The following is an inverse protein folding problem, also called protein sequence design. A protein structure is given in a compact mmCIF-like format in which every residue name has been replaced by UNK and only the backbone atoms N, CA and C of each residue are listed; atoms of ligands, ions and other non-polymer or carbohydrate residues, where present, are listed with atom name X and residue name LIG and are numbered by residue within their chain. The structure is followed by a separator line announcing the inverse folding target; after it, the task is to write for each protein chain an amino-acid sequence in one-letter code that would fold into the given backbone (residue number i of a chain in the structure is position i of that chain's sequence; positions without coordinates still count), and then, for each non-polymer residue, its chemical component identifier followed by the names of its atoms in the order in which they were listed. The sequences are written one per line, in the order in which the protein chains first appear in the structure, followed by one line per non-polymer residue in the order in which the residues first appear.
data_IF_955301328324
#
_entry.id   IF_955301328324
#
_cell.length_a   1.000
_cell.length_b   1.000
_cell.length_c   1.000
_cell.angle_alpha   90.00
_cell.angle_beta   90.00
_cell.angle_gamma   90.00
#
_symmetry.space_group_name_H-M   'P 1'
#
loop_
_entity.id
_entity.type
_entity.pdbx_description
1 polymer ?
#
# COMPACT_ATOMS: atom_id res chain seq x y z
N UNK A 1 -47.15 -72.36 5.19
CA UNK A 1 -45.71 -71.56 5.62
C UNK A 1 -44.56 -72.60 4.49
N UNK A 2 -43.76 -71.81 4.76
CA UNK A 2 -42.10 -71.74 4.49
C UNK A 2 -41.44 -72.53 3.18
N UNK A 3 -40.61 -71.33 2.29
CA UNK A 3 -39.61 -71.52 1.11
C UNK A 3 -39.85 -73.00 0.16
N UNK A 4 -39.00 -72.74 -1.05
CA UNK A 4 -37.97 -72.39 -1.50
C UNK A 4 -37.73 -72.16 -2.84
N UNK A 5 -36.62 -71.26 -3.07
CA UNK A 5 -36.45 -70.71 -4.29
C UNK A 5 -35.47 -71.60 -5.62
N UNK A 6 -35.21 -71.83 -6.23
CA UNK A 6 -34.19 -72.62 -7.70
C UNK A 6 -34.81 -71.67 -9.09
N UNK A 7 -34.39 -70.86 -9.60
CA UNK A 7 -32.90 -70.11 -10.43
C UNK A 7 -32.91 -71.10 -11.70
N UNK A 8 -33.36 -70.66 -12.77
CA UNK A 8 -32.57 -71.21 -13.55
C UNK A 8 -31.64 -70.07 -14.44
N UNK A 9 -30.94 -70.36 -14.54
CA UNK A 9 -30.01 -69.47 -15.14
C UNK A 9 -29.52 -68.89 -16.78
N UNK A 10 -29.94 -68.05 -17.33
CA UNK A 10 -30.16 -67.46 -18.68
C UNK A 10 -28.55 -67.49 -18.87
N UNK A 11 -27.57 -67.69 -19.89
CA UNK A 11 -26.49 -67.77 -20.21
C UNK A 11 -26.72 -66.39 -21.31
N UNK A 12 -26.41 -65.05 -21.37
CA UNK A 12 -26.11 -64.12 -22.20
C UNK A 12 -24.66 -63.42 -22.46
N UNK A 13 -24.23 -63.85 -23.47
CA UNK A 13 -23.14 -63.51 -23.87
C UNK A 13 -23.17 -61.60 -24.54
N UNK A 14 -22.83 -60.73 -24.10
CA UNK A 14 -22.84 -59.55 -24.58
C UNK A 14 -21.39 -59.31 -24.28
N UNK A 15 -20.72 -59.02 -25.94
CA UNK A 15 -19.37 -58.78 -26.03
C UNK A 15 -18.85 -56.99 -25.89
N UNK A 16 -18.15 -57.14 -24.64
CA UNK A 16 -17.13 -55.95 -24.40
C UNK A 16 -17.20 -54.96 -25.47
N UNK A 17 -16.99 -53.69 -25.89
CA UNK A 17 -16.04 -53.39 -26.19
C UNK A 17 -14.77 -52.47 -25.14
N UNK A 18 -13.99 -52.69 -25.66
CA UNK A 18 -12.75 -52.57 -24.86
C UNK A 18 -12.65 -51.24 -24.60
N UNK A 19 -13.11 -50.05 -23.75
CA UNK A 19 -12.58 -48.74 -23.04
C UNK A 19 -10.81 -49.08 -23.50
N UNK A 20 -10.55 -47.93 -24.57
CA UNK A 20 -8.69 -48.07 -24.66
C UNK A 20 -8.87 -46.52 -23.92
N UNK A 21 -8.29 -47.05 -22.99
CA UNK A 21 -7.62 -45.46 -21.93
C UNK A 21 -6.75 -45.10 -22.61
N UNK A 22 -6.55 -44.18 -22.90
CA UNK A 22 -5.97 -43.43 -23.92
C UNK A 22 -4.69 -42.69 -22.80
N UNK A 23 -3.59 -43.24 -22.68
CA UNK A 23 -2.39 -43.38 -21.71
C UNK A 23 -1.96 -41.56 -22.44
N UNK A 24 -2.98 -40.81 -21.03
CA UNK A 24 -2.35 -39.53 -21.27
C UNK A 24 -0.71 -39.39 -21.36
N UNK A 25 0.01 -39.04 -22.20
CA UNK A 25 1.17 -38.21 -22.33
C UNK A 25 1.79 -37.36 -21.60
N UNK A 26 1.99 -37.69 -20.18
CA UNK A 26 2.12 -36.61 -19.14
C UNK A 26 2.87 -35.44 -19.81
N UNK A 27 4.04 -35.87 -21.05
CA UNK A 27 4.87 -34.67 -21.42
C UNK A 27 4.41 -34.03 -21.90
N UNK A 28 3.13 -34.20 -22.63
CA UNK A 28 2.15 -33.32 -23.74
C UNK A 28 1.49 -32.23 -23.16
N UNK A 29 1.00 -32.65 -21.94
CA UNK A 29 0.79 -31.85 -20.64
C UNK A 29 1.32 -30.59 -20.26
N UNK A 30 2.38 -30.98 -20.59
CA UNK A 30 3.92 -29.87 -19.84
C UNK A 30 4.04 -28.90 -20.84
N UNK A 31 3.26 -29.03 -22.11
CA UNK A 31 3.23 -27.70 -22.65
C UNK A 31 2.45 -26.74 -22.22
N UNK A 32 2.45 -25.95 -20.95
CA UNK A 32 1.85 -25.30 -19.83
C UNK A 32 2.12 -23.74 -21.09
N UNK A 33 0.52 -23.53 -21.62
CA UNK A 33 0.67 -21.77 -21.72
C UNK A 33 0.74 -21.95 -20.58
N UNK A 34 2.33 -20.34 -19.94
CA UNK A 34 2.10 -19.59 -19.59
C UNK A 34 1.27 -19.03 -18.45
N UNK A 35 0.98 -19.75 -17.34
CA UNK A 35 0.22 -18.88 -16.13
C UNK A 35 0.25 -17.84 -16.46
N UNK A 36 -0.53 -16.90 -16.81
CA UNK A 36 0.53 -14.97 -16.57
C UNK A 36 0.14 -15.27 -15.52
N UNK A 37 1.18 -14.41 -14.34
CA UNK A 37 0.91 -13.88 -13.29
C UNK A 37 0.18 -13.38 -12.52
N UNK A 38 -0.58 -14.28 -11.28
CA UNK A 38 -1.56 -14.04 -10.87
C UNK A 38 -1.56 -12.79 -10.06
N UNK A 39 -1.74 -11.53 -10.47
CA UNK A 39 -2.02 -10.10 -10.20
C UNK A 39 -2.46 -10.37 -8.71
N UNK A 40 -2.01 -10.77 -7.37
CA UNK A 40 -2.51 -11.17 -6.19
C UNK A 40 -2.65 -9.33 -5.92
N UNK A 41 -3.68 -8.37 -6.19
CA UNK A 41 -3.45 -6.75 -6.29
C UNK A 41 -4.04 -7.11 -4.26
N UNK A 42 -3.41 -6.32 -3.96
CA UNK A 42 -3.67 -6.25 -2.21
C UNK A 42 -4.48 -5.21 -2.11
N UNK A 43 -5.58 -5.45 -1.77
CA UNK A 43 -6.69 -4.16 -1.05
C UNK A 43 -5.53 -2.86 -1.18
N UNK A 44 -6.28 -1.89 -2.08
CA UNK A 44 -5.87 -0.55 -1.82
C UNK A 44 -5.91 -0.18 -0.52
N UNK A 45 -4.60 0.29 0.31
CA UNK A 45 -4.99 1.20 1.62
C UNK A 45 -5.89 2.43 1.54
N UNK A 46 -6.81 2.81 1.49
CA UNK A 46 -7.55 3.98 1.83
C UNK A 46 -8.25 4.26 3.05
N UNK A 47 -7.53 5.62 3.12
CA UNK A 47 -8.03 6.37 4.31
C UNK A 47 -8.87 7.37 4.19
N UNK A 48 -10.20 7.53 4.87
CA UNK A 48 -10.61 8.57 4.56
C UNK A 48 -10.66 9.28 6.30
N UNK A 49 -10.72 10.72 6.12
CA UNK A 49 -11.12 11.63 7.10
C UNK A 49 -12.34 13.20 6.77
N UNK A 50 -12.84 13.74 7.68
CA UNK A 50 -13.64 14.77 7.36
C UNK A 50 -12.98 15.93 7.90
N UNK A 51 -13.37 17.28 7.73
CA UNK A 51 -12.78 18.39 8.25
C UNK A 51 -13.22 19.39 7.95
N UNK A 52 -13.26 20.72 8.69
CA UNK A 52 -13.88 22.33 8.52
C UNK A 52 -12.73 23.17 8.60
N UNK A 53 -12.45 23.77 7.42
CA UNK A 53 -11.74 24.89 7.38
C UNK A 53 -12.11 26.55 7.71
N UNK A 54 -13.53 26.48 7.79
CA UNK A 54 -14.17 27.98 8.59
C UNK A 54 -13.57 28.81 9.58
N UNK A 55 -13.00 27.69 10.84
CA UNK A 55 -12.21 28.42 11.71
C UNK A 55 -10.74 28.09 12.09
N UNK A 56 -10.07 28.14 10.42
CA UNK A 56 -8.79 27.64 9.74
C UNK A 56 -7.63 29.04 10.54
N UNK A 57 -6.77 29.04 10.37
CA UNK A 57 -5.54 29.83 10.08
C UNK A 57 -5.72 30.79 8.95
N UNK A 58 -5.16 31.88 9.13
CA UNK A 58 -5.02 32.89 8.08
C UNK A 58 -3.89 32.45 7.07
N UNK A 59 -3.67 32.10 5.58
CA UNK A 59 -2.07 31.69 5.14
C UNK A 59 -2.26 32.08 4.01
N UNK A 60 -1.08 32.99 3.34
CA UNK A 60 -0.94 33.10 1.79
C UNK A 60 -0.01 31.90 1.63
N UNK A 61 -1.58 31.20 0.83
CA UNK A 61 -0.93 29.70 -0.33
C UNK A 61 0.40 29.92 -1.21
N UNK A 62 0.75 28.94 -1.62
CA UNK A 62 1.35 28.79 -3.11
C UNK A 62 0.77 28.61 -4.13
N UNK A 63 1.35 28.66 -4.91
CA UNK A 63 0.68 28.19 -6.37
C UNK A 63 0.52 26.41 -6.23
N UNK A 64 -0.15 25.74 -7.49
CA UNK A 64 0.39 23.96 -7.44
C UNK A 64 1.69 23.61 -7.54
N UNK A 65 2.70 24.44 -8.37
CA UNK A 65 3.48 23.73 -8.46
C UNK A 65 4.75 24.22 -6.71
N UNK A 66 4.03 24.84 -6.24
CA UNK A 66 4.77 25.58 -5.04
C UNK A 66 5.91 26.45 -5.21
N UNK A 67 5.42 27.43 -5.99
CA UNK A 67 5.89 28.80 -6.26
C UNK A 67 5.37 29.43 -5.52
N UNK A 68 5.62 30.18 -4.23
CA UNK A 68 5.00 31.59 -3.67
C UNK A 68 5.20 32.79 -4.68
N UNK A 69 4.18 33.20 -4.30
CA UNK A 69 2.49 33.17 -3.51
C UNK A 69 1.53 33.66 -4.57
N UNK A 70 0.29 32.52 -4.11
CA UNK A 70 -1.07 33.54 -4.33
C UNK A 70 -1.49 34.88 -4.26
N UNK A 71 -1.77 35.62 -4.92
CA UNK A 71 -2.73 37.33 -4.49
C UNK A 71 -3.71 36.72 -3.95
N UNK A 72 -4.87 35.72 -4.01
CA UNK A 72 -5.87 35.26 -3.95
C UNK A 72 -5.95 35.16 -2.55
N UNK A 73 -5.31 35.07 -1.33
CA UNK A 73 -5.11 35.42 -0.30
C UNK A 73 -5.56 36.26 0.58
N UNK A 74 -4.89 36.29 1.98
CA UNK A 74 -5.31 35.12 2.61
C UNK A 74 -6.37 34.12 2.66
N UNK A 75 -6.53 32.82 2.96
CA UNK A 75 -7.02 31.84 3.04
C UNK A 75 -7.01 31.29 4.06
N UNK A 76 -7.99 30.74 4.43
CA UNK A 76 -8.38 29.61 5.97
C UNK A 76 -7.77 28.03 5.13
N UNK A 77 -6.85 27.52 6.18
CA UNK A 77 -6.20 26.37 6.14
C UNK A 77 -6.20 25.39 7.22
N UNK A 78 -5.91 24.06 7.10
CA UNK A 78 -6.31 22.97 8.31
C UNK A 78 -5.32 22.46 7.63
N UNK A 79 -4.67 21.37 8.74
CA UNK A 79 -3.38 20.37 8.52
C UNK A 79 -4.26 19.05 8.99
N UNK A 80 -3.56 18.07 8.35
CA UNK A 80 -3.71 16.14 8.92
C UNK A 80 -2.53 15.55 8.43
N UNK A 81 -1.57 15.86 9.50
CA UNK A 81 -0.71 14.87 9.53
C UNK A 81 -1.27 13.24 9.09
N UNK A 82 0.00 12.84 8.33
CA UNK A 82 -0.41 10.93 8.10
C UNK A 82 1.21 10.31 7.68
N UNK A 83 0.94 9.14 7.88
CA UNK A 83 2.59 8.09 7.57
C UNK A 83 2.55 7.41 6.68
N UNK A 84 3.48 7.19 6.38
CA UNK A 84 3.37 5.74 4.71
C UNK A 84 4.91 4.96 4.90
N UNK A 85 3.94 3.47 5.00
CA UNK A 85 4.64 2.24 5.44
C UNK A 85 6.27 2.19 4.42
N UNK A 86 6.04 2.53 3.47
CA UNK A 86 6.49 1.80 2.09
C UNK A 86 6.23 2.94 0.25
N UNK A 87 7.28 3.29 0.16
CA UNK A 87 7.89 4.27 -0.74
C UNK A 87 6.59 3.50 -2.00
N UNK A 88 5.82 4.84 -2.68
CA UNK A 88 4.79 4.58 -3.41
C UNK A 88 4.01 5.36 -4.11
N UNK A 89 3.70 5.59 -5.23
CA UNK A 89 2.68 6.35 -5.61
C UNK A 89 1.03 6.10 -4.65
N UNK A 90 1.15 7.53 -4.53
CA UNK A 90 -0.16 7.66 -4.12
C UNK A 90 -1.37 8.59 -4.71
N UNK A 91 -2.45 8.74 -3.87
CA UNK A 91 -3.83 9.15 -4.60
C UNK A 91 -4.39 10.59 -3.32
N UNK A 92 -4.28 11.37 -3.27
CA UNK A 92 -4.79 12.44 -2.75
C UNK A 92 -5.80 13.59 -2.76
N UNK A 93 -6.95 13.20 -2.24
CA UNK A 93 -8.59 13.82 -2.97
C UNK A 93 -9.17 14.23 -1.91
N UNK A 94 -9.73 15.56 -2.34
CA UNK A 94 -10.33 15.93 -1.58
C UNK A 94 -12.04 16.37 -2.19
N UNK A 95 -13.38 16.08 -1.52
CA UNK A 95 -14.14 17.10 -1.50
C UNK A 95 -15.17 17.57 -1.15
N UNK A 96 -15.07 18.87 -1.24
CA UNK A 96 -15.29 20.23 -0.77
C UNK A 96 -17.04 20.51 -1.09
N UNK A 97 -17.60 20.64 0.25
CA UNK A 97 -19.18 20.84 0.27
C UNK A 97 -19.47 22.33 0.08
N UNK A 98 -19.78 22.50 -1.49
CA UNK A 98 -20.28 23.83 -1.66
C UNK A 98 -19.19 25.13 -1.57
N UNK A 99 -17.85 24.84 -1.68
CA UNK A 99 -16.94 25.51 -1.72
C UNK A 99 -15.56 25.41 -2.74
N UNK A 100 -15.08 26.20 -3.33
CA UNK A 100 -13.58 25.80 -3.87
C UNK A 100 -12.53 25.41 -2.62
N UNK A 101 -12.14 24.48 -3.43
CA UNK A 101 -10.80 23.89 -2.14
C UNK A 101 -9.67 24.15 -2.99
N UNK A 102 -8.28 23.46 -2.22
CA UNK A 102 -7.22 23.53 -3.03
C UNK A 102 -6.12 22.31 -1.43
N UNK A 103 -6.02 21.28 -2.14
CA UNK A 103 -4.83 20.45 -1.70
C UNK A 103 -3.31 20.79 -1.74
N UNK A 104 -2.88 20.22 -0.93
CA UNK A 104 -1.38 20.40 -0.93
C UNK A 104 -0.75 19.64 -0.11
N UNK A 105 0.57 18.69 -0.21
CA UNK A 105 1.08 17.81 -0.06
C UNK A 105 2.55 18.14 0.55
N UNK A 106 2.71 18.18 2.28
CA UNK A 106 4.20 18.85 2.50
C UNK A 106 4.74 17.38 2.96
N UNK A 107 6.28 16.83 3.06
CA UNK A 107 7.19 16.24 3.65
C UNK A 107 6.85 17.06 5.94
N UNK A 108 7.16 16.10 6.81
CA UNK A 108 7.19 16.97 7.56
C UNK A 108 8.34 17.25 8.09
N UNK A 109 8.53 18.88 8.90
CA UNK A 109 7.40 19.74 9.00
C UNK A 109 6.95 20.56 8.05
N UNK A 110 5.43 20.47 8.49
CA UNK A 110 4.94 22.13 7.53
C UNK A 110 5.35 23.25 8.35
N UNK A 111 5.52 24.35 7.72
CA UNK A 111 5.59 25.49 8.32
C UNK A 111 4.65 26.93 7.38
N UNK A 112 3.66 27.15 7.57
CA UNK A 112 2.79 28.06 6.98
C UNK A 112 3.21 29.48 7.18
N UNK A 113 4.54 29.54 7.32
CA UNK A 113 5.50 30.95 7.31
C UNK A 113 6.54 30.70 6.01
N UNK A 114 6.86 29.48 5.92
CA UNK A 114 7.53 28.83 4.93
C UNK A 114 7.13 28.40 3.77
N UNK A 115 6.33 28.61 3.22
CA UNK A 115 5.35 27.90 2.06
C UNK A 115 5.63 27.10 0.77
N UNK A 116 7.16 27.69 0.94
CA UNK A 116 7.74 26.46 -0.01
C UNK A 116 8.86 25.79 0.28
N UNK A 117 9.32 25.61 1.39
CA UNK A 117 9.74 24.62 2.44
C UNK A 117 9.09 23.19 2.18
N UNK A 118 9.58 22.13 1.92
CA UNK A 118 9.43 20.51 1.96
C UNK A 118 8.20 20.58 1.28
N UNK A 119 7.53 21.02 0.32
CA UNK A 119 6.23 21.24 -0.60
C UNK A 119 6.31 20.05 -1.53
N UNK A 120 6.00 19.28 -1.82
CA UNK A 120 5.73 17.78 -2.71
C UNK A 120 4.87 18.15 -3.79
N UNK A 121 3.25 18.08 -3.76
CA UNK A 121 2.75 18.44 -4.55
C UNK A 121 1.35 19.66 -4.23
N UNK A 122 0.91 20.27 -4.85
CA UNK A 122 -0.65 20.21 -5.40
C UNK A 122 -1.43 20.58 -6.27
N UNK A 123 -2.99 20.38 -5.86
CA UNK A 123 -3.55 20.82 -7.19
C UNK A 123 -4.88 21.14 -6.63
N UNK A 124 -5.67 22.62 -7.26
CA UNK A 124 -7.08 22.86 -7.20
C UNK A 124 -8.17 22.52 -7.35
N UNK A 125 -8.23 21.52 -8.40
CA UNK A 125 -8.73 20.82 -9.42
C UNK A 125 -9.12 19.67 -9.73
N UNK A 126 -9.97 18.48 -8.93
CA UNK A 126 -9.95 17.51 -9.50
C UNK A 126 -10.79 17.07 -10.08
N UNK A 127 -11.22 15.72 -10.82
CA UNK A 127 -11.59 15.09 -12.00
C UNK A 127 -13.38 15.62 -11.71
N UNK A 128 -13.93 16.06 -10.57
CA UNK A 128 -14.98 16.39 -10.17
C UNK A 128 -15.23 18.17 -10.19
N UNK A 129 -14.27 18.93 -10.88
CA UNK A 129 -14.20 20.52 -10.98
C UNK A 129 -14.76 20.90 -9.75
N UNK A 130 -14.89 22.00 -9.30
CA UNK A 130 -15.12 23.19 -8.49
C UNK A 130 -15.34 22.39 -7.45
N UNK A 131 -15.14 22.13 -6.36
CA UNK A 131 -15.12 21.61 -5.06
C UNK A 131 -14.92 20.12 -4.98
N UNK A 132 -14.10 19.91 -5.91
CA UNK A 132 -12.59 18.79 -5.72
C UNK A 132 -11.40 19.53 -6.00
N UNK A 133 -10.58 18.56 -5.61
CA UNK A 133 -8.88 18.58 -6.12
C UNK A 133 -8.18 17.09 -5.71
N UNK A 134 -7.71 16.93 -6.89
CA UNK A 134 -6.85 15.75 -6.90
C UNK A 134 -5.36 15.48 -7.26
N UNK A 135 -4.66 15.41 -6.32
CA UNK A 135 -3.10 15.04 -6.81
C UNK A 135 -3.30 13.87 -6.59
N UNK A 136 -3.14 13.25 -8.07
CA UNK A 136 -2.91 11.92 -8.58
C UNK A 136 -1.14 11.46 -8.63
N UNK A 137 -0.99 10.16 -7.61
CA UNK A 137 0.24 9.52 -8.43
C UNK A 137 1.56 10.25 -7.86
N UNK A 138 1.00 11.14 -6.37
CA UNK A 138 2.53 11.12 -6.10
C UNK A 138 3.20 10.61 -5.08
N UNK A 139 4.51 11.31 -5.28
CA UNK A 139 5.77 9.85 -5.14
C UNK A 139 6.15 10.29 -3.91
N UNK A 140 5.36 8.86 -2.62
CA UNK A 140 5.63 9.67 -1.38
C UNK A 140 6.92 7.93 -0.73
N UNK A 141 7.72 8.82 -0.32
CA UNK A 141 8.83 7.67 0.74
C UNK A 141 8.26 6.49 1.72
N UNK A 142 8.64 5.66 1.61
CA UNK A 142 8.84 5.04 2.94
C UNK A 142 8.91 5.22 4.54
N UNK A 143 8.68 5.22 5.78
CA UNK A 143 8.96 5.50 6.49
C UNK A 143 8.69 6.99 7.33
N UNK A 144 8.23 7.69 6.18
CA UNK A 144 7.92 9.24 6.35
C UNK A 144 6.55 9.76 6.96
N UNK A 145 6.76 10.55 7.23
CA UNK A 145 5.64 11.54 7.79
C UNK A 145 5.03 12.79 6.63
N UNK A 146 3.93 12.93 6.37
CA UNK A 146 3.70 13.56 5.31
C UNK A 146 1.96 14.46 5.80
N UNK A 147 2.24 16.03 5.54
CA UNK A 147 1.30 16.73 5.82
C UNK A 147 0.23 16.79 4.70
N UNK A 148 -1.11 16.60 4.86
CA UNK A 148 -1.78 17.32 3.76
C UNK A 148 -2.77 18.76 4.45
N UNK A 149 -2.04 19.55 3.57
CA UNK A 149 -2.93 21.03 3.65
C UNK A 149 -4.40 20.91 3.12
N UNK A 150 -5.23 21.39 3.53
CA UNK A 150 -6.46 21.79 2.85
C UNK A 150 -7.27 23.46 2.64
N UNK A 151 -7.18 23.43 1.94
CA UNK A 151 -7.38 25.18 2.00
C UNK A 151 -8.31 25.52 1.04
N UNK A 152 -9.00 27.18 1.13
CA UNK A 152 -9.79 27.48 -0.12
C UNK A 152 -8.57 28.03 -0.88
N UNK A 153 -9.22 28.05 -2.25
CA UNK A 153 -8.54 28.52 -3.16
C UNK A 153 -8.72 30.20 -3.37
N UNK A 154 -9.69 30.51 -3.19
CA UNK A 154 -9.04 32.36 -2.84
C UNK A 154 -10.34 32.76 -1.29
N UNK A 155 -9.73 33.92 -0.90
CA UNK A 155 -10.23 34.38 0.50
C UNK A 155 -12.04 34.24 0.78
N UNK A 156 -12.27 33.59 1.46
CA UNK A 156 -13.94 33.01 1.61
C UNK A 156 -14.06 32.21 1.43
N UNK A 157 -13.26 30.99 0.39
CA UNK A 157 -13.78 29.55 0.09
C UNK A 157 -13.25 28.73 1.73
N UNK A 158 -14.58 28.21 2.22
CA UNK A 158 -14.17 27.47 3.97
C UNK A 158 -15.47 27.05 3.65
N UNK A 159 -15.20 25.69 4.47
CA UNK A 159 -16.53 24.84 4.89
C UNK A 159 -15.72 23.86 5.18
N UNK A 160 -16.93 22.37 5.24
CA UNK A 160 -16.55 21.07 5.59
C UNK A 160 -16.33 20.68 4.03
N UNK A 161 -15.43 19.47 4.21
CA UNK A 161 -14.35 18.38 3.27
C UNK A 161 -14.58 17.38 3.79
N UNK A 162 -14.37 16.31 2.45
CA UNK A 162 -13.71 15.19 3.23
C UNK A 162 -13.06 14.86 2.13
N UNK A 163 -11.45 14.22 2.35
CA UNK A 163 -10.38 13.60 1.95
C UNK A 163 -9.83 11.94 2.08
N UNK A 164 -9.87 11.84 1.10
CA UNK A 164 -9.38 10.23 0.43
C UNK A 164 -7.61 10.46 0.25
N UNK A 165 -6.83 9.19 1.30
CA UNK A 165 -5.37 9.29 0.69
C UNK A 165 -5.25 7.73 0.68
N UNK A 166 -5.17 7.57 -1.02
CA UNK A 166 -5.08 6.31 -1.56
C UNK A 166 -3.66 5.47 -1.61
N UNK A 167 -2.98 4.39 -1.60
CA UNK A 167 -2.19 4.09 -1.91
C UNK A 167 -2.38 2.67 -1.92
N UNK A 168 -1.66 2.32 -3.43
CA UNK A 168 -2.22 0.74 -3.96
C UNK A 168 -0.99 -0.26 -2.85
N UNK A 169 -0.62 -0.07 -1.98
CA UNK A 169 -0.08 -1.42 -1.21
C UNK A 169 0.78 -0.98 0.41
N UNK A 170 1.23 0.31 0.34
CA UNK A 170 1.68 0.87 1.84
C UNK A 170 0.46 1.16 2.66
N UNK A 171 0.81 1.17 3.99
CA UNK A 171 -0.21 1.39 4.60
C UNK A 171 -0.01 2.86 5.10
N UNK A 172 -1.42 3.52 5.47
CA UNK A 172 -1.52 5.18 5.74
C UNK A 172 -2.19 5.27 6.97
N UNK A 173 -1.51 6.10 7.75
CA UNK A 173 -1.80 6.31 9.11
C UNK A 173 -2.05 7.34 9.59
N UNK A 174 -3.27 7.80 9.89
CA UNK A 174 -3.42 9.21 10.26
C UNK A 174 -2.43 9.69 11.93
N UNK A 175 -2.18 10.60 11.96
CA UNK A 175 -1.98 11.41 12.95
C UNK A 175 -0.55 11.87 13.37
N UNK A 176 0.13 12.09 14.16
CA UNK A 176 1.41 12.07 14.34
C UNK A 176 2.27 10.89 14.77
N UNK A 177 2.87 9.82 13.71
CA UNK A 177 3.81 9.30 13.85
C UNK A 177 4.21 8.91 15.11
N UNK A 178 3.51 8.18 15.98
CA UNK A 178 5.28 7.71 17.16
C UNK A 178 5.90 6.24 16.56
N UNK A 179 7.07 6.72 16.25
CA UNK A 179 7.92 5.59 16.02
C UNK A 179 7.96 4.44 16.98
N UNK A 180 7.56 3.35 16.48
CA UNK A 180 7.33 1.94 17.17
C UNK A 180 9.05 2.12 17.69
N UNK A 181 9.09 1.90 19.27
CA UNK A 181 10.32 1.59 19.26
C UNK A 181 10.97 0.84 18.65
N UNK A 182 11.88 0.43 17.73
CA UNK A 182 13.28 0.18 17.39
C UNK A 182 12.82 -1.39 18.21
N UNK A 183 12.32 -2.06 17.66
CA UNK A 183 12.61 -3.64 18.31
C UNK A 183 14.24 -3.90 18.19
N UNK A 184 15.01 -3.58 19.79
CA UNK A 184 16.05 -4.23 19.46
C UNK A 184 16.52 -5.40 18.73
N UNK A 185 17.57 -5.62 17.64
CA UNK A 185 17.47 -6.78 16.88
C UNK A 185 18.30 -7.49 17.57
N UNK A 186 17.94 -9.03 17.52
CA UNK A 186 18.07 -9.60 18.15
C UNK A 186 19.81 -9.97 18.51
N UNK A 187 20.43 -9.47 19.47
CA UNK A 187 21.65 -8.92 19.90
C UNK A 187 21.96 -10.62 20.07
N UNK A 188 22.96 -11.58 19.73
CA UNK A 188 23.56 -12.46 19.88
C UNK A 188 24.28 -11.91 21.13
N UNK A 189 24.08 -12.80 22.11
CA UNK A 189 24.63 -12.48 23.61
C UNK A 189 26.88 -12.81 23.21
N UNK A 190 27.23 -12.67 24.20
CA UNK A 190 28.66 -12.83 24.28
C UNK A 190 28.80 -14.33 23.69
N UNK A 191 27.75 -15.23 24.28
CA UNK A 191 27.79 -16.59 24.27
C UNK A 191 27.30 -17.36 23.26
N UNK A 192 26.58 -16.65 22.25
CA UNK A 192 25.99 -16.44 20.88
C UNK A 192 27.06 -16.83 20.22
N UNK A 193 27.94 -15.58 20.23
CA UNK A 193 29.16 -15.37 19.27
C UNK A 193 30.27 -16.20 19.56
N UNK A 194 30.34 -16.78 20.85
CA UNK A 194 31.24 -17.93 21.26
C UNK A 194 31.30 -19.12 20.76
N UNK A 195 29.64 -19.30 20.85
CA UNK A 195 29.24 -20.90 20.16
C UNK A 195 29.53 -20.88 18.87
N UNK A 196 29.22 -19.56 18.03
CA UNK A 196 29.47 -19.34 16.60
C UNK A 196 31.16 -19.62 16.28
N UNK A 197 31.62 -19.01 16.71
CA UNK A 197 33.21 -18.76 17.26
C UNK A 197 33.57 -20.20 17.16
N UNK A 198 33.09 -21.16 18.10
CA UNK A 198 33.41 -22.41 18.57
C UNK A 198 32.94 -23.86 17.51
N UNK A 199 31.88 -23.17 16.50
CA UNK A 199 31.62 -23.81 15.61
C UNK A 199 32.42 -23.96 13.92
N UNK A 200 32.71 -22.52 14.09
CA UNK A 200 33.58 -22.33 13.01
C UNK A 200 35.15 -22.56 12.83
N UNK A 201 35.50 -22.51 13.89
CA UNK A 201 37.24 -22.86 14.77
C UNK A 201 37.04 -24.47 14.02
N UNK A 202 35.92 -25.50 14.59
CA UNK A 202 36.06 -26.86 14.82
C UNK A 202 35.70 -27.31 13.30
N UNK A 203 34.70 -26.06 12.38
CA UNK A 203 34.52 -26.91 10.78
C UNK A 203 36.03 -26.58 10.63
N UNK A 204 36.81 -25.39 10.92
CA UNK A 204 37.71 -25.42 10.24
C UNK A 204 39.25 -26.59 10.44
N UNK A 205 39.27 -26.72 11.66
CA UNK A 205 39.99 -28.05 11.75
C UNK A 205 39.61 -29.38 11.34
N UNK A 206 38.47 -29.55 11.06
CA UNK A 206 38.20 -30.69 9.74
C UNK A 206 38.68 -31.10 8.25
N UNK A 207 38.53 -29.37 8.01
CA UNK A 207 38.81 -29.19 6.88
C UNK A 207 40.55 -29.42 6.69
N UNK A 208 41.51 -28.72 7.87
CA UNK A 208 42.34 -28.64 7.20
C UNK A 208 42.96 -30.09 7.79
N UNK A 209 42.38 -30.83 8.02
CA UNK A 209 42.66 -31.98 8.59
C UNK A 209 42.41 -33.05 7.50
N UNK A 210 41.50 -32.61 6.80
CA UNK A 210 41.04 -33.82 5.12
C UNK A 210 41.43 -33.49 4.11
N UNK A 211 42.43 -32.26 4.15
CA UNK A 211 43.78 -32.11 3.07
C UNK A 211 45.27 -32.59 3.16
N UNK A 212 45.44 -33.11 3.96
CA UNK A 212 46.65 -33.62 4.43
C UNK A 212 47.00 -35.10 4.63
N UNK A 213 46.09 -35.73 3.96
CA UNK A 213 45.93 -37.09 3.59
C UNK A 213 46.14 -37.66 2.26
#
# INVERSE_FOLDING_TARGET
MIRQSLIALALSAVMAPAISQSVVNEVALKATTPNPPRTVTSPRASVNYTGDNTNGTDWVRPFADGTCCSGLGPVKFVTQEFHISASESCDVLSVQNGWDGYLFVYQAPFDPNNQTANFVAGDDDGAGGIGTSDINGVSLAADTTYVVVTTGFQNGDEGTFTNTINCPTATVTLGPYAPVNAVPAPTMSAGGLAALALVLGLVGLVVVRSRGQ
#
